data_IF_951036937571
#
_entry.id   IF_951036937571
#
_cell.length_a   1.000
_cell.length_b   1.000
_cell.length_c   1.000
_cell.angle_alpha   90.00
_cell.angle_beta   90.00
_cell.angle_gamma   90.00
#
_symmetry.space_group_name_H-M   'P 1'
#
loop_
_entity.id
_entity.type
_entity.pdbx_description
1 polymer ?
#
# COMPACT_ATOMS: atom_id res chain seq x y z
N UNK A 1 4.12 14.95 -7.04
CA UNK A 1 3.64 13.44 -6.81
C UNK A 1 4.69 12.70 -5.95
N UNK A 2 5.92 12.75 -6.33
CA UNK A 2 6.55 11.54 -5.86
C UNK A 2 7.60 12.24 -4.26
N UNK A 3 7.48 13.75 -4.09
CA UNK A 3 8.25 14.42 -3.61
C UNK A 3 7.41 14.35 -2.24
N UNK A 4 6.10 14.03 -2.20
CA UNK A 4 4.92 14.05 -1.44
C UNK A 4 5.15 12.36 -0.59
N UNK A 5 4.83 11.50 -1.41
CA UNK A 5 5.26 10.19 -1.20
C UNK A 5 6.41 10.22 -0.71
N UNK A 6 7.86 10.46 -0.99
CA UNK A 6 8.76 10.29 -0.63
C UNK A 6 8.45 11.37 1.09
N UNK A 7 8.12 12.35 1.18
CA UNK A 7 8.03 13.18 2.39
C UNK A 7 6.83 12.28 3.52
N UNK A 8 6.20 11.34 2.64
CA UNK A 8 5.16 10.82 3.88
C UNK A 8 5.99 9.54 4.41
N UNK A 9 6.78 8.44 3.51
CA UNK A 9 7.53 7.71 3.98
C UNK A 9 8.44 7.87 4.77
N UNK A 10 9.30 9.15 4.74
CA UNK A 10 10.41 9.72 5.72
C UNK A 10 9.53 9.49 6.87
N UNK A 11 8.25 10.30 6.87
CA UNK A 11 7.74 10.71 8.31
C UNK A 11 7.39 9.45 9.14
N UNK A 12 7.36 8.46 8.40
CA UNK A 12 6.22 6.89 8.81
C UNK A 12 7.82 6.16 9.41
N UNK A 13 9.23 6.85 9.37
CA UNK A 13 10.01 5.99 9.51
C UNK A 13 10.09 4.53 8.95
N UNK A 14 9.68 3.76 8.10
CA UNK A 14 9.35 2.34 7.71
C UNK A 14 11.10 1.58 8.15
N UNK A 15 10.78 0.62 8.78
CA UNK A 15 12.52 -0.84 8.81
C UNK A 15 12.24 -1.43 7.97
N UNK A 16 13.11 -2.24 7.34
CA UNK A 16 13.40 -3.01 7.11
C UNK A 16 12.83 -4.24 7.13
N UNK A 17 11.58 -5.14 6.46
CA UNK A 17 11.14 -6.30 6.56
C UNK A 17 9.47 -5.17 6.92
N UNK A 18 8.78 -3.83 7.35
CA UNK A 18 8.00 -3.61 7.13
C UNK A 18 6.63 -3.81 6.10
N UNK A 19 5.72 -4.04 7.12
CA UNK A 19 4.60 -3.96 5.80
C UNK A 19 3.63 -3.01 5.66
N UNK A 20 3.26 -2.73 4.38
CA UNK A 20 2.66 -1.03 4.38
C UNK A 20 1.12 -1.48 3.81
N UNK A 21 0.59 -0.58 3.87
CA UNK A 21 -1.26 -0.92 3.84
C UNK A 21 -1.00 0.30 3.34
N UNK A 22 -2.04 0.87 1.71
CA UNK A 22 -2.35 2.44 1.39
C UNK A 22 -3.64 1.83 0.81
N UNK A 23 -4.39 2.83 1.29
CA UNK A 23 -5.77 2.71 0.55
C UNK A 23 -6.03 3.91 -0.31
N UNK A 24 -6.45 3.97 -1.33
CA UNK A 24 -6.39 4.39 -2.80
C UNK A 24 -5.53 4.18 -3.96
N UNK A 25 -5.63 3.92 -5.03
CA UNK A 25 -4.63 3.99 -6.02
C UNK A 25 -4.83 4.88 -7.36
N UNK A 26 -5.22 6.16 -6.64
CA UNK A 26 -4.63 7.51 -7.34
C UNK A 26 -3.51 7.75 -7.25
N UNK A 27 -2.99 8.22 -7.98
CA UNK A 27 -1.76 9.30 -8.56
C UNK A 27 -0.35 9.56 -7.26
N UNK A 28 -1.17 9.69 -5.78
CA UNK A 28 -0.29 9.65 -4.54
C UNK A 28 -0.24 8.40 -4.65
N UNK A 29 -0.79 7.44 -4.29
CA UNK A 29 -1.05 5.47 -4.41
C UNK A 29 -0.04 4.98 -4.48
N UNK A 30 -0.10 5.17 -5.90
CA UNK A 30 0.89 4.78 -7.06
C UNK A 30 2.20 5.15 -6.95
N UNK A 31 2.79 6.51 -6.96
CA UNK A 31 3.88 6.69 -6.29
C UNK A 31 4.62 6.17 -4.79
N UNK A 32 3.59 6.67 -4.03
CA UNK A 32 3.74 5.79 -2.64
C UNK A 32 4.21 4.01 -3.34
N UNK A 33 3.63 3.36 -3.90
CA UNK A 33 4.16 2.25 -4.29
C UNK A 33 5.11 2.23 -4.53
N UNK A 34 5.66 3.25 -6.06
CA UNK A 34 7.18 2.95 -6.58
C UNK A 34 8.13 3.63 -5.18
N UNK A 35 8.04 4.36 -4.36
CA UNK A 35 8.38 5.02 -3.52
C UNK A 35 9.15 4.09 -1.98
N UNK A 36 8.02 3.23 -1.68
CA UNK A 36 8.15 2.54 -0.90
C UNK A 36 8.97 1.10 -1.36
N UNK A 37 8.73 0.46 -2.48
CA UNK A 37 9.94 -0.22 -3.76
C UNK A 37 10.94 0.44 -3.61
N UNK A 38 11.68 1.55 -3.87
CA UNK A 38 12.44 1.99 -3.74
C UNK A 38 13.64 2.10 -2.57
N UNK A 39 12.39 2.25 -1.62
CA UNK A 39 13.26 2.13 -0.28
C UNK A 39 13.16 1.01 0.58
N UNK A 40 13.01 0.05 -0.22
CA UNK A 40 13.10 -1.34 -0.11
C UNK A 40 11.83 -2.15 0.85
N UNK A 41 10.74 -1.80 0.73
CA UNK A 41 9.98 -2.39 1.28
C UNK A 41 9.01 -3.35 0.04
N UNK A 42 9.21 -4.76 0.77
CA UNK A 42 8.54 -5.74 -0.45
C UNK A 42 7.44 -6.22 -0.03
N UNK A 43 6.62 -5.80 0.96
CA UNK A 43 5.37 -6.04 1.40
C UNK A 43 4.57 -4.74 1.44
N UNK A 44 3.78 -5.11 0.52
CA UNK A 44 2.88 -3.33 -0.42
C UNK A 44 1.55 -4.10 -0.35
N UNK A 45 0.35 -3.74 0.44
CA UNK A 45 -1.00 -3.44 -0.20
C UNK A 45 -1.39 -2.72 -0.24
N UNK A 46 -2.08 -2.51 -1.80
CA UNK A 46 -2.86 -1.07 -2.09
C UNK A 46 -4.33 -1.85 -2.19
N UNK A 47 -5.31 -0.79 -1.72
CA UNK A 47 -6.90 -1.12 -1.73
C UNK A 47 -7.45 -0.28 -2.45
N UNK A 48 -8.22 -0.65 -3.13
CA UNK A 48 -8.92 0.82 -4.38
C UNK A 48 -10.64 -0.20 -4.51
N UNK A 49 -11.39 0.45 -5.57
CA UNK A 49 -12.58 0.31 -5.90
C UNK A 49 -12.43 -0.14 -7.25
N UNK A 50 -11.22 0.76 -8.11
CA UNK A 50 -11.76 0.57 -9.63
C UNK A 50 -10.39 -0.78 -9.85
N UNK A 51 -11.09 -1.83 -10.49
CA UNK A 51 -9.61 -2.70 -10.79
C UNK A 51 -8.23 -2.57 -11.36
N UNK A 52 -9.03 -1.42 -12.56
CA UNK A 52 -7.87 -1.25 -14.04
C UNK A 52 -6.67 -0.47 -12.82
N UNK A 53 -7.08 0.37 -11.96
CA UNK A 53 -5.95 1.00 -11.02
C UNK A 53 -5.06 -0.26 -10.33
N UNK A 54 -5.85 -0.90 -9.47
CA UNK A 54 -4.84 -1.91 -8.66
C UNK A 54 -3.98 -2.78 -9.80
N UNK A 55 -4.62 -3.31 -11.08
CA UNK A 55 -3.60 -3.90 -12.23
C UNK A 55 -2.27 -2.69 -11.76
N UNK A 56 -2.67 -1.65 -12.30
CA UNK A 56 -1.80 -0.31 -12.63
C UNK A 56 -0.53 -0.60 -11.13
N UNK A 57 -1.00 -0.61 -10.04
CA UNK A 57 -0.60 -0.78 -8.42
C UNK A 57 0.53 -2.32 -8.52
N UNK A 58 -0.05 -2.85 -8.92
CA UNK A 58 0.59 -4.44 -9.20
C UNK A 58 1.79 -4.43 -9.48
N UNK A 59 1.54 -3.68 -11.54
CA UNK A 59 2.69 -2.95 -12.38
C UNK A 59 3.57 -2.61 -11.54
N UNK A 60 3.34 -1.68 -10.97
CA UNK A 60 4.37 -0.34 -10.18
C UNK A 60 4.86 -1.07 -8.83
N UNK A 61 4.85 -2.54 -8.77
CA UNK A 61 5.47 -2.95 -7.31
C UNK A 61 4.44 -3.45 -6.17
N UNK A 62 3.30 -2.80 -6.09
CA UNK A 62 2.32 -3.51 -5.65
C UNK A 62 2.68 -5.43 -4.79
N UNK A 63 2.79 -5.53 -4.11
CA UNK A 63 2.64 -6.82 -3.88
C UNK A 63 1.55 -7.98 -3.72
N UNK A 64 0.36 -7.19 -2.85
CA UNK A 64 -0.74 -7.24 -3.34
C UNK A 64 -2.04 -6.37 -3.41
N UNK A 65 -2.72 -6.76 -4.17
CA UNK A 65 -4.12 -5.57 -4.38
C UNK A 65 -5.57 -6.05 -3.81
N UNK A 66 -6.20 -5.76 -3.56
CA UNK A 66 -7.48 -5.53 -2.75
C UNK A 66 -8.34 -4.81 -3.28
N UNK A 67 -9.50 -5.21 -3.90
CA UNK A 67 -10.95 -4.42 -4.26
C UNK A 67 -11.72 -4.56 -3.22
N UNK A 68 -11.78 -3.15 -2.33
CA UNK A 68 -12.73 -2.86 -1.48
C UNK A 68 -14.25 -2.88 -1.40
N UNK A 69 -14.37 -3.28 -2.67
CA UNK A 69 -15.90 -3.65 -3.17
C UNK A 69 -16.25 -5.25 -2.59
N UNK A 70 -15.14 -5.72 -3.09
CA UNK A 70 -15.38 -7.43 -3.04
C UNK A 70 -15.00 -8.09 -1.88
N UNK A 71 -13.82 -7.54 -1.24
CA UNK A 71 -13.36 -7.93 -0.09
C UNK A 71 -13.67 -6.89 1.57
N UNK A 72 -13.55 -7.49 2.74
CA UNK A 72 -13.45 -6.86 3.58
C UNK A 72 -11.99 -6.51 4.07
N UNK A 73 -11.83 -5.07 3.68
CA UNK A 73 -9.89 -5.02 3.89
C UNK A 73 -9.66 -5.52 5.09
N UNK A 74 -9.92 -4.93 6.38
CA UNK A 74 -9.49 -5.23 7.03
C UNK A 74 -9.81 -6.78 8.11
N UNK A 75 -10.36 -7.65 7.91
CA UNK A 75 -10.55 -9.07 7.98
C UNK A 75 -9.50 -9.55 6.88
N UNK A 76 -9.22 -9.61 5.67
CA UNK A 76 -8.34 -9.79 4.67
C UNK A 76 -7.36 -9.42 5.68
N UNK A 77 -6.18 -8.42 5.78
CA UNK A 77 -5.36 -7.70 6.28
C UNK A 77 -5.24 -8.37 7.88
N UNK A 78 -5.84 -8.70 8.97
CA UNK A 78 -6.14 -9.36 9.97
C UNK A 78 -5.69 -10.87 9.46
N UNK A 79 -6.37 -11.21 8.38
CA UNK A 79 -5.91 -13.07 8.31
C UNK A 79 -4.31 -13.19 7.70
N UNK A 80 -3.82 -12.10 6.63
CA UNK A 80 -2.52 -11.80 6.64
C UNK A 80 -1.71 -11.90 7.21
N UNK A 81 -2.05 -11.17 7.89
CA UNK A 81 -0.90 -10.64 9.41
C UNK A 81 -0.93 -11.47 10.48
N UNK A 82 -1.86 -12.91 10.16
CA UNK A 82 -2.01 -13.57 11.65
C UNK A 82 -2.71 -12.72 13.33
N UNK A 83 -3.27 -11.57 13.20
CA UNK A 83 -3.90 -10.79 13.85
C UNK A 83 -2.70 -9.69 14.66
N UNK A 84 -1.62 -9.92 14.05
CA UNK A 84 -0.36 -8.86 14.44
C UNK A 84 -0.60 -7.05 13.87
N UNK A 85 -1.44 -7.18 12.97
CA UNK A 85 -2.03 -5.65 12.14
C UNK A 85 -0.75 -5.33 11.07
N UNK A 86 -1.23 -3.99 10.74
CA UNK A 86 0.10 -3.50 9.87
C UNK A 86 0.82 -2.50 10.23
N UNK A 87 2.01 -2.34 10.16
CA UNK A 87 2.41 -1.34 10.94
C UNK A 87 2.66 0.04 10.37
N UNK A 88 2.58 0.01 9.04
CA UNK A 88 2.32 1.00 8.07
C UNK A 88 1.14 1.21 7.41
N UNK A 89 -0.15 2.43 7.44
CA UNK A 89 -1.17 2.48 6.84
C UNK A 89 -1.27 3.76 6.63
N UNK A 90 -1.35 4.28 5.12
CA UNK A 90 -1.75 5.48 4.06
C UNK A 90 -2.85 5.58 4.11
N UNK A 91 -3.77 6.91 3.98
CA UNK A 91 -4.55 7.07 3.27
C UNK A 91 -4.67 7.88 2.44
N UNK A 92 -4.49 7.52 1.02
CA UNK A 92 -4.29 7.99 -0.18
C UNK A 92 -5.79 8.22 -1.21
N UNK A 93 -6.79 8.22 -0.78
CA UNK A 93 -8.41 8.35 -1.20
C UNK A 93 -8.62 9.80 -1.37
#
# INVERSE_FOLDING_TARGET
>A
PYSISLNVLDRMQPHPGDSLLIYGAGVIGLTLVQMARALGLTDITVTDVIDERLETARSLGATRTLNGKDVDVEATMREITEGQGVPLIVDAA
#
